data_IF_580764815394
#
_entry.id   IF_580764815394
#
_cell.length_a   1.000
_cell.length_b   1.000
_cell.length_c   1.000
_cell.angle_alpha   90.00
_cell.angle_beta   90.00
_cell.angle_gamma   90.00
#
_symmetry.space_group_name_H-M   'P 1'
#
loop_
_entity.id
_entity.type
_entity.pdbx_description
1 polymer ?
#
# COMPACT_ATOMS: atom_id res chain seq x y z
N UNK A 1 2.82 11.97 24.74
CA UNK A 1 1.46 11.79 23.27
C UNK A 1 0.47 11.22 23.87
N UNK A 2 -0.76 11.70 23.82
CA UNK A 2 -2.13 10.88 24.08
C UNK A 2 -1.83 9.66 22.72
N UNK A 3 -2.62 8.22 22.98
CA UNK A 3 -2.91 7.03 22.15
C UNK A 3 -3.68 8.03 21.28
N UNK A 4 -3.24 7.79 19.50
CA UNK A 4 -3.95 7.84 18.76
C UNK A 4 -5.56 6.92 18.57
N UNK A 5 -6.43 7.71 18.69
CA UNK A 5 -7.74 6.92 18.70
C UNK A 5 -7.61 6.13 17.06
N UNK A 6 -7.76 4.96 16.62
CA UNK A 6 -7.30 4.22 15.26
C UNK A 6 -7.67 2.91 15.30
N UNK A 7 -8.50 2.30 14.29
CA UNK A 7 -8.18 0.41 14.68
C UNK A 7 -6.96 0.50 13.76
N UNK A 8 -5.94 -0.55 13.90
CA UNK A 8 -4.65 -0.96 13.63
C UNK A 8 -5.01 -2.57 13.22
N UNK A 9 -4.19 -2.92 12.44
CA UNK A 9 -3.89 -4.41 11.76
C UNK A 9 -2.12 -4.77 11.76
N UNK A 10 -2.04 -5.81 12.42
CA UNK A 10 -0.75 -5.95 12.29
C UNK A 10 -0.69 -7.29 11.18
N UNK A 11 0.12 -7.33 10.37
CA UNK A 11 0.47 -7.83 9.58
C UNK A 11 2.11 -8.53 9.48
N UNK A 12 2.15 -10.16 9.72
CA UNK A 12 2.72 -11.06 10.12
C UNK A 12 3.59 -11.24 8.05
N UNK A 13 4.74 -10.97 8.59
CA UNK A 13 5.11 -12.05 7.68
C UNK A 13 6.40 -12.23 8.00
N UNK A 14 7.17 -13.62 6.83
CA UNK A 14 8.68 -14.04 7.38
C UNK A 14 10.02 -13.19 7.45
N UNK A 15 9.57 -11.92 6.98
CA UNK A 15 10.55 -10.79 7.09
C UNK A 15 10.19 -9.53 8.62
N UNK A 16 9.47 -10.15 9.49
CA UNK A 16 8.91 -9.74 10.50
C UNK A 16 7.15 -9.02 10.47
N UNK A 17 7.14 -8.28 11.08
CA UNK A 17 5.96 -7.69 11.81
C UNK A 17 5.71 -6.38 11.23
N UNK A 18 4.42 -5.82 10.71
CA UNK A 18 4.41 -4.35 10.46
C UNK A 18 2.69 -4.22 11.46
N UNK A 19 2.93 -2.60 11.60
CA UNK A 19 1.86 -2.26 12.07
C UNK A 19 1.33 -0.86 11.76
N UNK A 20 0.05 -1.20 10.61
CA UNK A 20 -0.89 -0.27 10.14
C UNK A 20 -1.99 0.54 11.08
N UNK A 21 -1.83 1.59 11.19
CA UNK A 21 -2.99 2.47 11.70
C UNK A 21 -4.07 2.73 9.93
N UNK A 22 -5.14 2.07 10.52
CA UNK A 22 -6.37 2.85 9.23
C UNK A 22 -6.74 3.53 9.56
N UNK A 23 -7.17 5.05 8.41
CA UNK A 23 -7.98 6.23 8.97
C UNK A 23 -9.33 5.81 8.50
N UNK A 24 -9.90 7.07 9.75
CA UNK A 24 -11.24 7.09 9.50
C UNK A 24 -11.90 8.22 8.40
N UNK A 25 -11.07 8.94 7.93
CA UNK A 25 -11.49 9.83 6.68
C UNK A 25 -11.55 8.78 5.28
N UNK A 26 -11.30 7.32 5.36
CA UNK A 26 -11.43 6.34 4.20
C UNK A 26 -12.50 5.36 4.62
N UNK A 27 -13.82 5.68 5.22
CA UNK A 27 -14.25 4.53 6.03
C UNK A 27 -14.54 3.51 5.44
N UNK A 28 -15.18 3.58 3.63
CA UNK A 28 -15.59 2.32 2.87
C UNK A 28 -14.24 1.39 2.88
N UNK A 29 -12.77 1.98 2.71
CA UNK A 29 -11.53 1.29 2.55
C UNK A 29 -11.22 0.80 3.84
N UNK A 30 -11.28 0.95 4.93
CA UNK A 30 -11.09 0.68 5.85
C UNK A 30 -11.94 -0.37 6.51
N UNK A 31 -13.59 -0.71 6.25
CA UNK A 31 -14.12 -1.03 7.02
C UNK A 31 -14.20 -2.22 6.18
N UNK A 32 -14.07 -2.43 4.58
CA UNK A 32 -13.60 -3.45 3.85
C UNK A 32 -12.51 -3.97 4.59
N UNK A 33 -11.70 -3.28 4.53
CA UNK A 33 -10.08 -4.20 4.78
C UNK A 33 -9.98 -4.98 6.28
N UNK A 34 -10.77 -4.60 7.77
CA UNK A 34 -11.04 -4.73 8.51
C UNK A 34 -12.26 -6.01 8.50
N UNK A 35 -13.25 -5.74 7.70
CA UNK A 35 -13.88 -7.16 7.27
C UNK A 35 -13.29 -8.21 6.97
N UNK A 36 -12.37 -8.07 5.49
CA UNK A 36 -11.38 -9.33 4.98
C UNK A 36 -10.24 -9.72 5.89
N UNK A 37 -10.06 -8.70 6.65
CA UNK A 37 -9.03 -9.49 7.85
C UNK A 37 -9.38 -10.13 8.98
N UNK A 38 -10.55 -9.86 9.55
CA UNK A 38 -11.22 -10.97 10.84
C UNK A 38 -11.86 -12.19 9.46
N UNK A 39 -12.57 -11.66 8.17
CA UNK A 39 -12.53 -13.21 7.72
C UNK A 39 -11.34 -13.90 7.67
N UNK A 40 -10.32 -13.73 7.41
CA UNK A 40 -9.06 -14.44 7.65
C UNK A 40 -8.60 -14.32 5.88
N UNK A 41 -9.54 -13.55 4.82
CA UNK A 41 -9.27 -13.60 3.59
C UNK A 41 -7.83 -13.27 3.47
N UNK A 42 -7.03 -12.64 4.01
CA UNK A 42 -5.64 -12.23 3.61
C UNK A 42 -4.72 -13.54 4.17
N UNK A 43 -5.25 -14.66 4.98
CA UNK A 43 -4.02 -15.30 5.64
C UNK A 43 -3.65 -16.64 4.62
N UNK A 44 -1.86 -16.32 4.21
CA UNK A 44 -1.35 -17.09 3.61
C UNK A 44 -1.63 -16.48 2.14
N UNK A 45 -1.57 -15.35 1.88
CA UNK A 45 -1.41 -14.96 0.74
C UNK A 45 -0.30 -14.19 0.67
N UNK A 46 0.55 -14.07 -0.54
CA UNK A 46 1.62 -13.16 -1.06
C UNK A 46 1.83 -12.21 -1.20
N UNK A 47 2.62 -10.99 -0.78
CA UNK A 47 3.27 -10.13 -1.47
C UNK A 47 3.85 -10.30 -2.94
N UNK A 48 2.86 -10.82 -4.02
CA UNK A 48 2.87 -10.88 -5.52
C UNK A 48 3.42 -10.43 -6.11
N UNK A 49 3.37 -8.86 -6.01
CA UNK A 49 4.21 -7.69 -6.94
C UNK A 49 5.31 -6.78 -6.06
N UNK A 50 6.46 -6.90 -6.37
CA UNK A 50 7.43 -5.75 -5.29
C UNK A 50 8.76 -4.91 -6.26
N UNK A 51 8.08 -4.27 -5.78
CA UNK A 51 9.31 -2.65 -6.75
C UNK A 51 10.25 -2.06 -6.02
N UNK A 52 11.28 -2.45 -5.82
CA UNK A 52 12.28 -1.35 -4.96
C UNK A 52 12.42 -0.14 -5.45
N UNK A 53 12.41 0.90 -4.51
CA UNK A 53 12.05 2.56 -4.99
C UNK A 53 10.59 2.49 -5.19
N UNK A 54 9.97 1.52 -5.02
CA UNK A 54 8.26 2.10 -5.34
C UNK A 54 7.21 1.24 -4.23
N UNK A 55 6.89 0.10 -4.67
CA UNK A 55 5.60 -0.64 -3.45
C UNK A 55 6.11 -1.63 -3.21
N UNK A 56 5.14 -2.31 -2.24
CA UNK A 56 4.83 -3.80 -1.86
C UNK A 56 3.30 -4.33 -2.03
N UNK A 57 2.86 -4.62 -3.17
CA UNK A 57 1.51 -5.14 -3.16
C UNK A 57 1.03 -6.62 -3.06
N UNK A 58 0.36 -6.69 -2.33
CA UNK A 58 -0.72 -7.89 -2.15
C UNK A 58 -2.15 -7.87 -2.13
N UNK A 59 -2.87 -8.97 -2.00
CA UNK A 59 -4.33 -9.19 -1.57
C UNK A 59 -4.95 -9.83 -2.79
N UNK A 60 -4.12 -10.23 -3.53
CA UNK A 60 -4.60 -11.51 -4.83
C UNK A 60 -5.24 -12.45 -4.37
N UNK A 61 -6.19 -13.04 -3.97
CA UNK A 61 -6.71 -14.05 -3.43
C UNK A 61 -6.03 -15.40 -4.43
N UNK A 62 -5.52 -15.44 -5.73
CA UNK A 62 -5.03 -16.32 -6.74
C UNK A 62 -3.66 -17.02 -5.98
N UNK A 63 -3.20 -15.76 -5.34
CA UNK A 63 -1.63 -16.41 -4.90
C UNK A 63 -1.78 -17.26 -3.58
N UNK A 64 -2.86 -17.46 -2.93
CA UNK A 64 -2.50 -17.90 -1.78
C UNK A 64 -1.83 -19.60 -2.10
N UNK A 65 -1.83 -20.71 -3.11
CA UNK A 65 -1.31 -21.73 -3.57
C UNK A 65 -0.72 -21.07 -5.01
N UNK A 66 -0.60 -20.61 -5.78
CA UNK A 66 -0.10 -20.40 -6.88
C UNK A 66 1.26 -20.53 -7.06
N UNK A 67 1.99 -21.14 -8.42
CA UNK A 67 3.00 -21.84 -8.47
C UNK A 67 3.83 -20.47 -8.67
N UNK A 68 5.26 -20.80 -8.58
CA UNK A 68 5.95 -20.16 -9.14
C UNK A 68 5.88 -19.84 -10.38
N UNK A 69 6.65 -18.47 -10.53
CA UNK A 69 6.14 -18.02 -12.49
C UNK A 69 4.95 -17.52 -12.92
N UNK A 70 3.48 -18.27 -12.34
CA UNK A 70 2.52 -17.33 -12.64
C UNK A 70 2.31 -15.95 -12.60
N UNK A 71 1.63 -15.71 -13.25
CA UNK A 71 0.93 -14.07 -13.21
C UNK A 71 0.11 -13.93 -11.75
N UNK A 72 0.33 -13.28 -11.25
CA UNK A 72 -0.94 -12.56 -10.34
C UNK A 72 -0.68 -10.99 -10.56
N UNK A 73 -1.98 -10.49 -10.08
CA UNK A 73 -2.45 -9.26 -9.63
C UNK A 73 -3.96 -9.00 -10.45
N UNK A 74 -4.35 -10.22 -10.90
CA UNK A 74 -5.84 -10.10 -11.58
C UNK A 74 -7.05 -10.65 -10.40
N UNK A 75 -6.70 -11.43 -9.56
CA UNK A 75 -7.68 -11.75 -8.54
C UNK A 75 -8.46 -10.95 -7.98
N UNK A 76 -9.67 -10.65 -7.99
CA UNK A 76 -10.56 -10.20 -7.21
C UNK A 76 -11.32 -10.58 -6.31
N UNK A 77 -12.25 -9.79 -5.41
CA UNK A 77 -13.61 -10.18 -4.58
C UNK A 77 -14.59 -9.86 -4.88
N UNK A 78 -14.80 -9.96 -6.49
CA UNK A 78 -16.43 -9.51 -7.16
C UNK A 78 -17.03 -8.32 -7.09
N UNK A 79 -16.14 -7.29 -6.65
CA UNK A 79 -16.62 -6.07 -6.03
C UNK A 79 -15.44 -4.93 -5.90
N UNK A 80 -15.63 -3.65 -6.46
CA UNK A 80 -15.03 -2.84 -6.50
C UNK A 80 -15.29 -1.64 -5.17
N UNK A 81 -14.68 -0.70 -4.54
CA UNK A 81 -14.63 0.18 -3.86
C UNK A 81 -14.65 1.70 -4.70
N UNK A 82 -15.50 2.47 -4.04
CA UNK A 82 -15.43 3.64 -4.96
C UNK A 82 -14.63 4.37 -4.03
N UNK A 83 -13.76 5.35 -4.88
CA UNK A 83 -12.41 6.16 -4.33
C UNK A 83 -12.88 6.95 -3.53
N UNK A 84 -12.00 7.54 -2.22
CA UNK A 84 -12.00 8.14 -1.16
C UNK A 84 -10.38 9.05 -1.36
N UNK A 85 -10.86 9.81 -1.87
CA UNK A 85 -9.80 10.71 -1.77
C UNK A 85 -9.80 11.79 -0.91
N UNK A 86 -8.51 12.00 -0.21
CA UNK A 86 -8.55 13.22 0.59
C UNK A 86 -7.16 13.83 0.77
N UNK A 87 -7.27 15.22 0.45
CA UNK A 87 -6.13 15.93 0.18
C UNK A 87 -4.51 16.05 1.37
N UNK A 88 -4.99 15.53 2.77
CA UNK A 88 -4.51 15.46 3.73
C UNK A 88 -3.34 13.98 3.66
N UNK A 89 -4.45 12.83 2.87
CA UNK A 89 -3.57 11.43 3.00
C UNK A 89 -3.06 11.59 2.01
N UNK A 90 -1.53 10.97 1.57
CA UNK A 90 -0.99 11.01 0.36
C UNK A 90 0.47 9.89 0.89
N UNK A 91 0.63 9.55 -0.32
CA UNK A 91 1.30 8.49 -0.71
C UNK A 91 2.92 8.56 0.17
N UNK A 92 3.29 9.10 1.07
CA UNK A 92 4.83 9.03 1.69
C UNK A 92 5.17 6.98 1.98
N UNK A 93 6.44 7.25 2.25
CA UNK A 93 6.42 5.89 2.94
C UNK A 93 5.76 5.53 4.07
N UNK A 94 5.58 4.13 3.93
CA UNK A 94 5.10 3.62 4.95
C UNK A 94 3.23 3.93 4.57
N UNK A 95 2.99 4.47 3.83
CA UNK A 95 1.05 4.79 3.27
C UNK A 95 0.62 3.34 2.82
N UNK A 96 -0.73 3.07 3.41
CA UNK A 96 -0.91 1.23 2.58
C UNK A 96 -2.36 2.09 2.22
N UNK A 97 -2.42 1.74 0.92
CA UNK A 97 -3.27 2.45 -0.25
C UNK A 97 -3.67 1.11 -1.21
N UNK A 98 -4.74 1.52 -2.04
CA UNK A 98 -5.72 0.67 -2.25
C UNK A 98 -5.39 0.50 -4.00
N UNK A 99 -4.78 -0.97 -4.46
CA UNK A 99 -4.75 -1.01 -6.14
C UNK A 99 -6.08 -0.67 -6.98
N UNK A 100 -6.10 -0.72 -8.17
CA UNK A 100 -6.92 -0.63 -9.12
C UNK A 100 -6.57 -1.08 -10.43
N UNK A 101 -7.16 -1.33 -11.82
CA UNK A 101 -7.47 -1.51 -12.76
C UNK A 101 -7.63 0.19 -13.43
N UNK A 102 -6.99 0.27 -14.14
CA UNK A 102 -7.63 1.40 -15.36
C UNK A 102 -8.92 1.74 -15.45
N UNK A 103 -9.41 2.62 -14.28
CA UNK A 103 -11.60 2.74 -14.57
C UNK A 103 -11.63 4.23 -14.22
N UNK A 104 -12.89 5.04 -15.34
CA UNK A 104 -12.77 6.16 -14.90
C UNK A 104 -13.28 6.66 -13.63
N UNK A 105 -13.90 6.14 -12.59
CA UNK A 105 -14.26 6.06 -11.87
C UNK A 105 -13.43 6.19 -10.46
N UNK A 106 -12.24 5.46 -11.10
CA UNK A 106 -10.91 5.12 -10.28
C UNK A 106 -11.40 4.62 -9.08
N UNK A 107 -12.22 3.40 -9.13
CA UNK A 107 -12.85 2.47 -8.25
C UNK A 107 -11.66 1.62 -8.03
N UNK A 108 -11.10 1.32 -6.41
CA UNK A 108 -10.32 0.37 -6.37
C UNK A 108 -10.95 -1.43 -6.04
N UNK A 109 -9.61 -2.01 -6.12
CA UNK A 109 -9.97 -3.50 -6.08
C UNK A 109 -10.37 -3.41 -4.72
N UNK A 110 -11.81 -4.12 -4.65
CA UNK A 110 -11.89 -4.98 -2.96
C UNK A 110 -11.25 -5.57 -2.16
N UNK A 111 -10.11 -5.95 -2.94
CA UNK A 111 -9.02 -6.93 -1.91
C UNK A 111 -7.36 -6.47 -2.11
N UNK A 112 -7.10 -5.93 -3.48
CA UNK A 112 -6.32 -5.33 -2.94
C UNK A 112 -5.41 -4.16 -3.21
N UNK A 113 -4.18 -4.26 -2.17
CA UNK A 113 -4.01 -3.13 -1.53
C UNK A 113 -2.24 -3.22 -1.63
N UNK A 114 -1.11 -1.98 -1.49
CA UNK A 114 -0.05 -1.94 -1.71
C UNK A 114 0.47 -1.45 -0.78
N UNK A 115 1.59 -1.52 0.14
CA UNK A 115 2.39 -0.49 1.01
C UNK A 115 3.82 0.57 0.17
N UNK A 116 3.83 2.06 0.38
CA UNK A 116 4.63 2.36 -0.21
C UNK A 116 5.83 2.56 0.81
N UNK A 117 6.74 1.60 -0.20
CA UNK A 117 8.08 1.86 0.06
C UNK A 117 8.69 3.54 -0.67
N UNK A 118 8.53 3.71 -2.03
CA UNK A 118 8.92 4.58 -2.59
C UNK A 118 10.58 5.20 -2.45
N UNK A 119 10.89 6.43 -2.72
CA UNK A 119 11.70 7.36 -2.27
C UNK A 119 11.79 8.77 -2.32
N UNK A 120 13.14 8.75 -1.91
CA UNK A 120 13.51 10.13 -1.72
C UNK A 120 13.26 11.41 -2.79
N UNK A 121 13.00 12.15 -3.01
CA UNK A 121 13.66 13.49 -3.51
C UNK A 121 14.14 14.51 -3.41
N UNK A 122 14.49 14.87 -4.65
CA UNK A 122 15.06 16.63 -4.21
C UNK A 122 13.84 17.60 -4.76
N UNK A 123 14.52 19.07 -4.26
CA UNK A 123 13.57 19.92 -4.84
C UNK A 123 13.43 19.85 -6.24
N UNK A 124 14.67 19.48 -6.70
CA UNK A 124 14.77 19.84 -8.15
C UNK A 124 13.53 18.68 -8.58
N UNK A 125 13.24 17.85 -8.12
CA UNK A 125 12.52 16.70 -8.74
C UNK A 125 11.39 16.56 -8.17
N UNK A 126 10.91 17.73 -7.20
CA UNK A 126 9.65 17.75 -6.99
C UNK A 126 8.90 18.92 -7.71
N UNK A 127 9.72 19.81 -7.51
CA UNK A 127 9.39 21.09 -9.07
C UNK A 127 8.79 20.56 -10.24
N UNK A 128 9.84 19.62 -10.85
CA UNK A 128 9.23 18.65 -12.15
C UNK A 128 8.08 17.80 -12.09
N UNK A 129 8.10 17.36 -11.17
CA UNK A 129 6.14 16.73 -10.76
C UNK A 129 5.36 17.53 -10.70
N UNK A 130 5.33 18.85 -9.87
CA UNK A 130 4.45 19.59 -9.39
C UNK A 130 3.97 20.25 -11.43
N UNK A 131 5.34 20.60 -12.20
CA UNK A 131 5.04 21.24 -13.18
C UNK A 131 3.99 20.25 -14.20
N UNK A 132 4.55 18.92 -14.29
CA UNK A 132 4.13 17.85 -15.27
C UNK A 132 2.45 17.49 -14.58
N UNK A 133 2.27 17.63 -13.27
CA UNK A 133 0.94 16.84 -12.27
C UNK A 133 0.26 18.14 -12.72
N UNK A 134 0.61 19.35 -12.85
CA UNK A 134 -0.39 20.85 -12.73
C UNK A 134 -0.42 21.05 -11.30
N UNK A 135 0.59 20.64 -10.12
CA UNK A 135 -0.36 20.81 -9.08
C UNK A 135 0.90 21.83 -8.18
N UNK A 136 0.62 22.02 -6.57
CA UNK A 136 1.89 22.51 -5.86
C UNK A 136 1.62 21.73 -4.57
N UNK A 137 2.38 20.62 -4.36
CA UNK A 137 2.51 20.26 -3.16
C UNK A 137 2.75 21.25 -2.01
N UNK A 138 1.91 20.73 -0.84
CA UNK A 138 2.29 21.89 0.56
C UNK A 138 3.18 21.69 1.26
N UNK A 139 4.25 22.30 1.85
CA UNK A 139 5.30 22.52 2.91
C UNK A 139 5.58 20.81 3.34
N UNK A 140 4.51 20.21 3.96
CA UNK A 140 4.29 19.19 4.70
C UNK A 140 4.58 18.18 4.12
N UNK A 141 3.86 17.83 2.44
CA UNK A 141 4.41 17.27 1.73
C UNK A 141 5.20 16.93 0.81
N UNK A 142 6.19 18.02 0.48
CA UNK A 142 7.68 18.55 0.15
C UNK A 142 8.26 17.91 1.14
N UNK A 143 8.27 17.97 2.46
CA UNK A 143 8.92 17.60 3.70
C UNK A 143 8.83 16.20 3.88
N UNK A 144 7.84 15.35 3.88
CA UNK A 144 7.65 14.05 3.86
C UNK A 144 8.24 13.23 2.85
N UNK A 145 8.56 13.59 1.57
CA UNK A 145 9.12 13.12 0.22
C UNK A 145 10.17 13.29 0.36
N UNK A 146 10.66 14.49 1.15
CA UNK A 146 12.57 14.90 0.65
C UNK A 146 12.73 13.81 2.07
N UNK A 147 11.89 13.79 2.92
CA UNK A 147 12.72 13.21 4.32
C UNK A 147 12.92 11.38 4.39
N UNK A 148 11.37 11.19 4.82
CA UNK A 148 10.71 9.69 4.55
C UNK A 148 10.79 9.12 2.92
N UNK A 149 10.86 10.03 2.02
CA UNK A 149 10.26 9.47 0.34
C UNK A 149 8.73 9.03 0.21
N UNK A 150 8.38 8.42 -0.86
CA UNK A 150 7.10 8.46 -1.33
C UNK A 150 7.03 8.39 -2.48
N UNK A 151 5.73 8.39 -2.93
CA UNK A 151 5.52 7.91 -4.10
C UNK A 151 4.27 9.31 -4.78
N UNK A 152 4.69 10.52 -4.51
CA UNK A 152 3.87 11.72 -5.35
C UNK A 152 3.14 11.80 -6.71
N UNK A 153 3.32 10.94 -7.49
CA UNK A 153 2.57 11.15 -8.68
C UNK A 153 1.60 9.85 -8.36
N UNK A 154 1.20 9.17 -6.96
CA UNK A 154 -0.06 8.56 -7.34
C UNK A 154 -0.93 9.23 -6.39
N UNK A 155 -0.50 10.62 -5.67
CA UNK A 155 -1.25 11.61 -4.95
C UNK A 155 -2.48 11.72 -5.56
N UNK A 156 -3.71 11.71 -5.07
CA UNK A 156 -5.10 11.85 -5.91
C UNK A 156 -5.76 10.88 -7.06
N UNK A 157 -4.80 9.88 -6.69
CA UNK A 157 -5.28 8.98 -8.22
C UNK A 157 -5.29 7.80 -7.34
N UNK A 158 -4.99 7.30 -6.63
CA UNK A 158 -4.98 5.91 -5.84
C UNK A 158 -5.77 6.40 -4.05
N UNK A 159 -6.93 5.80 -3.47
CA UNK A 159 -7.24 6.08 -2.19
C UNK A 159 -5.87 5.54 -1.08
N UNK A 160 -5.51 6.24 -0.39
CA UNK A 160 -4.97 6.37 0.53
C UNK A 160 -5.84 5.96 2.23
N UNK A 161 -5.53 4.86 2.91
CA UNK A 161 -6.47 4.49 3.58
C UNK A 161 -5.72 4.15 5.26
N UNK A 162 -4.19 4.09 5.10
CA UNK A 162 -3.91 3.94 6.38
C UNK A 162 -1.86 3.81 6.08
N UNK A 163 -1.19 3.96 7.15
CA UNK A 163 -0.26 3.99 7.40
C UNK A 163 0.60 3.12 8.74
N UNK A 164 1.66 2.52 8.12
CA UNK A 164 2.76 1.97 8.94
C UNK A 164 3.01 3.11 10.33
N UNK A 165 2.94 2.43 11.76
CA UNK A 165 3.46 3.06 12.75
C UNK A 165 4.46 2.61 13.17
N UNK A 166 4.74 0.87 12.68
CA UNK A 166 6.02 0.48 13.29
C UNK A 166 6.35 -0.71 12.20
N UNK A 167 7.47 -1.12 11.65
CA UNK A 167 8.00 -2.25 11.02
C UNK A 167 8.36 -1.30 9.13
N UNK A 168 8.58 -0.19 9.28
CA UNK A 168 9.04 0.56 7.76
C UNK A 168 10.59 -0.27 7.69
N UNK A 169 11.42 -0.28 8.54
CA UNK A 169 12.43 -1.61 7.54
C UNK A 169 11.97 -2.87 7.04
N UNK A 170 10.56 -3.44 7.77
CA UNK A 170 10.48 -4.36 6.92
C UNK A 170 9.91 -4.09 5.37
N UNK A 171 9.23 -3.19 5.21
CA UNK A 171 9.38 -3.48 4.10
C UNK A 171 10.70 -2.80 2.72
N UNK A 172 11.39 -2.36 3.48
CA UNK A 172 12.82 -2.07 2.57
C UNK A 172 13.34 -3.72 2.45
N UNK A 173 13.05 -4.40 3.09
CA UNK A 173 13.35 -5.71 3.22
C UNK A 173 12.50 -6.68 2.15
N UNK A 174 11.29 -6.70 2.40
CA UNK A 174 10.39 -6.86 1.49
C UNK A 174 10.49 -6.50 -0.22
N UNK A 175 10.72 -5.33 -0.31
CA UNK A 175 11.13 -4.55 -2.15
C UNK A 175 12.36 -4.82 -2.29
N UNK A 176 13.55 -5.33 -1.22
CA UNK A 176 14.74 -5.52 -2.08
C UNK A 176 14.92 -7.29 -2.01
N UNK A 177 14.06 -7.67 -1.59
CA UNK A 177 14.27 -9.54 -2.29
C UNK A 177 14.47 -9.12 -3.61
N UNK A 178 15.18 -10.69 -4.31
CA UNK A 178 14.82 -10.72 -6.07
C UNK A 178 13.69 -11.27 -6.62
N UNK A 179 13.76 -10.63 -7.56
CA UNK A 179 11.89 -11.01 -8.66
C UNK A 179 12.85 -11.50 -9.86
N UNK A 180 11.37 -12.15 -10.01
CA UNK A 180 11.16 -12.73 -11.67
C UNK A 180 10.38 -11.54 -12.41
N UNK A 181 10.33 -11.47 -13.75
CA UNK A 181 9.44 -11.09 -14.15
C UNK A 181 8.32 -10.95 -14.33
N UNK A 182 7.40 -9.56 -14.33
CA UNK A 182 6.18 -8.76 -13.64
C UNK A 182 6.36 -9.02 -12.16
N UNK A 183 7.88 -8.46 -11.72
CA UNK A 183 8.30 -7.86 -10.59
C UNK A 183 7.49 -9.11 -9.36
N UNK A 184 7.41 -10.10 -9.71
CA UNK A 184 7.10 -11.30 -8.23
C UNK A 184 8.05 -11.41 -7.85
N UNK A 185 8.42 -11.65 -6.52
CA UNK A 185 9.11 -12.31 -5.54
C UNK A 185 9.74 -13.74 -6.24
N UNK A 186 10.78 -14.12 -6.15
CA UNK A 186 11.55 -15.25 -6.36
C UNK A 186 10.87 -16.28 -5.42
N UNK A 187 11.38 -15.80 -3.80
CA UNK A 187 10.25 -16.71 -2.68
C UNK A 187 9.65 -15.88 -2.07
N UNK A 188 8.25 -16.65 -2.08
CA UNK A 188 7.27 -16.01 -1.47
C UNK A 188 7.03 -15.50 0.21
N UNK A 189 6.60 -14.46 -0.59
CA UNK A 189 6.44 -13.81 1.40
C UNK A 189 5.00 -13.66 1.51
N UNK A 190 4.72 -14.56 2.00
CA UNK A 190 3.33 -14.90 2.98
C UNK A 190 2.68 -13.47 3.58
N UNK A 191 1.56 -13.34 3.95
CA UNK A 191 1.06 -12.30 5.04
C UNK A 191 0.25 -13.13 5.59
N UNK A 192 -0.08 -12.78 6.98
CA UNK A 192 -1.09 -13.03 8.11
C UNK A 192 -1.62 -11.39 8.74
N UNK A 193 -2.96 -10.97 8.30
CA UNK A 193 -3.47 -10.14 8.75
C UNK A 193 -4.82 -10.04 9.83
N UNK A 194 -4.11 -9.88 11.24
CA UNK A 194 -5.10 -9.03 12.18
C UNK A 194 -5.68 -8.07 12.92
N UNK A 195 -6.52 -7.80 13.31
CA UNK A 195 -7.06 -6.34 13.40
C UNK A 195 -6.58 -6.83 15.13
N UNK A 196 -5.81 -5.63 15.67
CA UNK A 196 -5.51 -5.59 17.03
C UNK A 196 -6.10 -4.17 17.30
N UNK A 197 -6.29 -3.98 18.52
CA UNK A 197 -7.21 -3.34 19.53
C UNK A 197 -5.78 -2.47 20.24
#
# INVERSE_FOLDING_TARGET
>A
MKPIPGVRVKITTDSGVIIVRLYDKTPKHRDNFIRLANEHFFDSLIFHRVINGFMIQGGDPSSKNAPPGVMLGSGDVGYTIPAEFDTSLFHKKGALAAARTNNPERASSGCQFYIVQGKQYTDADLNMLELQMGIKFSPLKRKMYKTIGGTPFLDMNYTVFGEVESGLEIIDKIASVPTAPGDRPLGDVRMYIEVIK
#
